data_IF_630044934927
#
_entry.id   IF_630044934927
#
_cell.length_a   1.000
_cell.length_b   1.000
_cell.length_c   1.000
_cell.angle_alpha   90.00
_cell.angle_beta   90.00
_cell.angle_gamma   90.00
#
_symmetry.space_group_name_H-M   'P 1'
#
loop_
_entity.id
_entity.type
_entity.pdbx_description
1 polymer ?
#
# COMPACT_ATOMS: atom_id res chain seq x y z
N UNK A 1 -18.77 4.09 14.28
CA UNK A 1 -17.98 3.02 14.75
C UNK A 1 -18.52 1.44 14.52
N UNK A 2 -20.25 1.82 14.42
CA UNK A 2 -20.97 0.12 13.89
C UNK A 2 -20.64 -0.18 12.33
N UNK A 3 -20.62 0.66 11.86
CA UNK A 3 -20.19 0.46 10.12
C UNK A 3 -18.99 -0.40 9.78
N UNK A 4 -18.04 -0.25 10.62
CA UNK A 4 -16.57 -0.57 10.41
C UNK A 4 -16.75 -1.76 11.25
N UNK A 5 -16.95 -2.16 11.79
CA UNK A 5 -17.34 -3.27 12.18
C UNK A 5 -18.02 -4.52 11.62
N UNK A 6 -19.22 -4.22 10.88
CA UNK A 6 -19.84 -4.91 10.35
C UNK A 6 -19.19 -5.19 8.82
N UNK A 7 -18.45 -4.47 8.43
CA UNK A 7 -17.36 -4.44 6.94
C UNK A 7 -16.52 -5.66 7.22
N UNK A 8 -15.44 -5.58 8.58
CA UNK A 8 -14.59 -6.00 9.23
C UNK A 8 -14.96 -7.72 10.38
N UNK A 9 -16.21 -7.93 10.34
CA UNK A 9 -16.86 -8.64 10.44
C UNK A 9 -17.35 -10.09 10.02
N UNK A 10 -17.57 -9.20 8.68
CA UNK A 10 -18.40 -10.12 7.14
C UNK A 10 -16.76 -10.80 6.30
N UNK A 11 -16.75 -11.54 6.17
CA UNK A 11 -15.87 -12.24 5.65
C UNK A 11 -16.30 -12.18 4.14
N UNK A 12 -17.26 -11.81 3.33
CA UNK A 12 -17.93 -11.20 2.29
C UNK A 12 -16.77 -9.60 1.77
N UNK A 13 -17.19 -8.98 2.99
CA UNK A 13 -16.75 -7.35 2.69
C UNK A 13 -15.25 -7.25 2.65
N UNK A 14 -14.80 -8.14 3.39
CA UNK A 14 -13.27 -7.84 3.78
C UNK A 14 -12.66 -8.52 2.48
N UNK A 15 -13.01 -9.38 1.81
CA UNK A 15 -12.95 -9.81 0.15
C UNK A 15 -12.91 -8.47 -0.94
N UNK A 16 -13.79 -8.30 -0.89
CA UNK A 16 -13.89 -7.07 -1.58
C UNK A 16 -13.32 -5.85 -1.57
N UNK A 17 -12.73 -5.85 0.15
CA UNK A 17 -12.28 -4.36 0.14
C UNK A 17 -10.31 -4.63 0.24
N UNK A 18 -10.18 -6.03 -0.24
CA UNK A 18 -8.68 -6.92 -0.67
C UNK A 18 -8.71 -6.46 -2.36
N UNK A 19 -9.68 -7.26 -2.53
CA UNK A 19 -9.76 -7.06 -3.78
C UNK A 19 -9.94 -5.69 -4.59
N UNK A 20 -10.68 -4.80 -4.30
CA UNK A 20 -10.65 -3.22 -4.07
C UNK A 20 -9.31 -2.43 -4.16
N UNK A 21 -8.73 -2.82 -2.95
CA UNK A 21 -6.95 -2.57 -3.05
C UNK A 21 -6.66 -2.87 -4.03
N UNK A 22 -6.41 -4.16 -4.26
CA UNK A 22 -5.65 -4.49 -5.17
C UNK A 22 -6.44 -4.62 -6.85
N UNK A 23 -6.96 -3.89 -7.08
CA UNK A 23 -7.95 -3.25 -7.96
C UNK A 23 -6.91 -2.42 -8.50
N UNK A 24 -7.38 -0.95 -7.41
CA UNK A 24 -6.50 0.26 -7.23
C UNK A 24 -5.13 0.37 -7.77
N UNK A 25 -4.69 -0.61 -7.06
CA UNK A 25 -2.63 -1.08 -7.22
C UNK A 25 -2.83 -0.99 -8.84
N UNK A 26 -3.21 -2.19 -9.19
CA UNK A 26 -3.41 -2.26 -10.79
C UNK A 26 -3.55 -1.42 -11.66
N UNK A 27 -4.29 -0.65 -11.24
CA UNK A 27 -4.76 0.42 -12.46
C UNK A 27 -3.90 1.50 -12.17
N UNK A 28 -3.84 1.32 -10.88
CA UNK A 28 -2.29 3.04 -10.97
C UNK A 28 -1.49 2.38 -11.57
N UNK A 29 -0.72 1.28 -11.63
CA UNK A 29 0.07 0.55 -12.39
C UNK A 29 0.09 0.98 -13.81
N UNK A 30 -1.14 0.06 -14.16
CA UNK A 30 -1.78 0.65 -15.93
C UNK A 30 -1.83 2.58 -16.43
N UNK A 31 -1.87 3.11 -15.44
CA UNK A 31 -1.82 4.53 -15.60
C UNK A 31 -0.52 4.80 -15.96
N UNK A 32 0.23 4.57 -15.32
CA UNK A 32 1.67 4.93 -14.81
C UNK A 32 2.30 4.27 -16.34
N UNK A 33 2.17 2.97 -16.55
CA UNK A 33 2.64 2.46 -18.20
C UNK A 33 1.88 3.01 -18.78
N UNK A 34 0.85 3.50 -19.48
CA UNK A 34 0.10 4.23 -20.17
C UNK A 34 0.90 5.68 -20.45
N UNK A 35 0.65 6.31 -19.71
CA UNK A 35 1.59 7.78 -19.15
C UNK A 35 2.94 7.89 -19.20
N UNK A 36 3.60 7.15 -19.18
CA UNK A 36 5.37 6.86 -19.42
C UNK A 36 5.20 6.40 -20.44
N UNK A 37 4.44 5.14 -21.12
CA UNK A 37 5.15 4.87 -22.63
C UNK A 37 4.32 5.13 -23.59
N UNK A 38 2.65 5.56 -23.51
CA UNK A 38 1.94 6.13 -24.46
C UNK A 38 1.97 7.70 -25.08
N UNK A 39 2.14 8.72 -23.40
CA UNK A 39 2.44 10.01 -23.69
C UNK A 39 3.43 10.37 -23.96
N UNK A 40 5.38 9.69 -23.25
CA UNK A 40 6.48 10.17 -23.12
C UNK A 40 6.81 11.17 -22.37
N UNK A 41 5.53 11.42 -21.43
CA UNK A 41 5.53 12.97 -20.34
C UNK A 41 6.80 13.02 -19.19
N UNK A 42 7.42 12.22 -19.21
CA UNK A 42 8.31 12.38 -18.71
C UNK A 42 9.84 11.62 -19.14
N UNK A 43 10.94 12.71 -19.47
CA UNK A 43 12.23 12.82 -19.89
C UNK A 43 13.08 11.77 -18.55
N UNK A 44 13.37 10.76 -18.78
CA UNK A 44 13.76 9.99 -17.72
C UNK A 44 15.24 10.48 -17.78
N UNK A 45 15.49 11.33 -16.85
CA UNK A 45 16.94 11.29 -16.95
C UNK A 45 17.88 10.44 -16.61
N UNK A 46 17.45 9.17 -15.82
CA UNK A 46 18.23 8.13 -15.36
C UNK A 46 17.51 7.17 -15.75
N UNK A 47 18.88 5.75 -16.12
CA UNK A 47 18.46 4.67 -16.83
C UNK A 47 17.67 3.60 -16.23
N UNK A 48 16.98 4.35 -15.44
CA UNK A 48 15.54 3.25 -14.42
C UNK A 48 14.52 4.03 -14.49
N UNK A 49 14.58 5.17 -15.46
CA UNK A 49 13.02 5.73 -15.79
C UNK A 49 12.14 4.71 -16.82
N UNK A 50 13.33 4.14 -17.55
CA UNK A 50 12.84 2.91 -18.32
C UNK A 50 11.66 2.15 -18.20
N UNK A 51 11.90 1.53 -16.70
CA UNK A 51 10.83 0.85 -16.32
C UNK A 51 9.48 1.33 -15.53
N UNK A 52 8.57 0.45 -16.53
CA UNK A 52 7.40 0.66 -16.19
C UNK A 52 6.72 0.45 -15.19
N UNK A 53 5.83 1.09 -14.14
CA UNK A 53 5.54 0.69 -13.03
C UNK A 53 6.62 1.59 -11.95
N UNK A 54 7.80 2.59 -12.26
CA UNK A 54 8.38 2.35 -10.98
C UNK A 54 8.51 3.24 -9.97
N UNK A 55 7.41 4.32 -10.27
CA UNK A 55 7.22 5.27 -9.35
C UNK A 55 5.74 4.26 -8.11
N UNK A 56 4.88 3.73 -9.01
CA UNK A 56 3.73 2.84 -8.72
C UNK A 56 4.39 1.70 -7.56
N UNK A 57 5.17 1.59 -7.79
CA UNK A 57 6.28 -0.15 -7.18
C UNK A 57 6.87 0.53 -6.11
N UNK A 58 7.95 1.51 -6.16
CA UNK A 58 8.45 2.20 -5.06
C UNK A 58 7.41 2.88 -3.83
N UNK A 59 6.29 3.44 -4.60
CA UNK A 59 5.66 4.15 -3.57
C UNK A 59 4.83 3.26 -2.88
N UNK A 60 4.32 2.15 -3.63
CA UNK A 60 3.68 0.82 -2.40
C UNK A 60 4.77 0.19 -1.90
N UNK A 61 5.70 -0.30 -2.00
CA UNK A 61 7.23 -0.66 -1.44
C UNK A 61 7.36 0.21 -0.23
N UNK A 62 7.40 1.56 -0.49
CA UNK A 62 7.96 2.47 0.58
C UNK A 62 6.92 2.01 1.74
N UNK A 63 5.22 2.06 1.08
CA UNK A 63 4.16 2.13 2.46
C UNK A 63 4.48 0.72 2.93
N UNK A 64 4.26 -0.47 2.15
CA UNK A 64 4.37 -1.79 2.89
C UNK A 64 5.61 -1.64 3.89
N UNK A 65 7.09 -1.05 3.62
CA UNK A 65 8.06 -1.02 4.59
C UNK A 65 7.76 -0.04 5.80
N UNK A 66 6.93 0.56 5.78
CA UNK A 66 6.82 1.75 6.82
C UNK A 66 5.79 0.96 7.62
N UNK A 67 5.10 0.15 6.90
CA UNK A 67 4.13 -0.70 8.11
C UNK A 67 4.94 -2.04 8.55
N UNK A 68 5.95 -2.25 8.16
CA UNK A 68 6.27 -3.40 8.61
C UNK A 68 7.24 -3.19 9.72
N UNK A 69 8.25 -2.20 9.45
CA UNK A 69 9.11 -1.11 10.48
C UNK A 69 7.82 -0.77 11.42
N UNK A 70 6.91 -0.08 11.29
CA UNK A 70 5.97 0.10 12.48
C UNK A 70 5.84 -1.09 13.32
N UNK A 71 5.36 -1.95 12.45
CA UNK A 71 4.94 -3.33 13.26
C UNK A 71 5.68 -4.17 14.04
N UNK A 72 6.97 -3.92 14.24
CA UNK A 72 8.52 -4.91 13.99
C UNK A 72 8.99 -4.11 15.10
N UNK A 73 9.55 -2.63 14.55
CA UNK A 73 10.71 -2.27 15.45
C UNK A 73 9.58 -1.14 16.36
N UNK A 74 8.97 -0.52 15.83
CA UNK A 74 8.01 0.39 16.88
C UNK A 74 6.75 -0.11 17.71
N UNK A 75 5.95 -1.20 17.62
CA UNK A 75 5.48 -1.82 18.15
C UNK A 75 5.74 -2.85 19.43
N UNK A 76 6.93 -2.84 19.54
CA UNK A 76 7.87 -3.89 20.43
C UNK A 76 8.15 -2.59 21.53
N UNK A 77 8.99 -1.42 20.58
CA UNK A 77 9.73 -0.48 21.55
C UNK A 77 8.39 0.93 22.04
N UNK A 78 7.17 0.55 21.91
CA UNK A 78 6.22 1.52 22.14
C UNK A 78 5.25 0.90 22.90
N UNK A 79 5.16 -0.39 22.76
CA UNK A 79 3.94 -1.53 23.68
C UNK A 79 5.01 -1.91 24.62
N UNK A 80 5.05 -1.32 25.38
CA UNK A 80 5.23 -1.37 27.07
C UNK A 80 4.25 -2.07 27.60
N UNK A 81 4.99 -3.27 28.56
CA UNK A 81 3.95 -3.77 28.95
C UNK A 81 2.73 -3.14 30.11
N UNK A 82 1.63 -3.04 29.63
CA UNK A 82 0.36 -2.55 30.67
C UNK A 82 0.16 -3.68 31.80
N UNK A 83 1.04 -3.68 32.83
CA UNK A 83 0.51 -4.34 33.93
C UNK A 83 -0.36 -3.79 35.02
N UNK A 84 -1.69 -3.16 33.77
CA UNK A 84 -2.94 -2.39 34.19
C UNK A 84 -4.19 -2.53 34.95
N UNK A 85 -3.80 -4.24 35.27
CA UNK A 85 -5.22 -4.48 36.37
C UNK A 85 -4.24 -5.99 36.84
N UNK A 86 -3.93 -5.61 38.27
CA UNK A 86 -3.90 -6.59 39.28
C UNK A 86 -4.80 -6.40 39.82
#
# INVERSE_FOLDING_TARGET
MKALQKLLGNPRSLRMLKRGFGAGVVIVALLEVLVVNVLHLGHGYFWFDGLPAFGSLYGFLSSVIIIVVAKFILYPLVSRKEEHYD
#
